data_IF_090618165368
#
_entry.id   IF_090618165368
#
_cell.length_a   1.000
_cell.length_b   1.000
_cell.length_c   1.000
_cell.angle_alpha   90.00
_cell.angle_beta   90.00
_cell.angle_gamma   90.00
#
_symmetry.space_group_name_H-M   'P 1'
#
loop_
_entity.id
_entity.type
_entity.pdbx_description
1 polymer ?
#
# COMPACT_ATOMS: atom_id res chain seq x y z
N UNK A 1 -56.92 26.58 17.31
CA UNK A 1 -57.01 25.63 16.27
C UNK A 1 -56.19 25.65 15.20
N UNK A 2 -54.56 25.73 15.50
CA UNK A 2 -53.78 26.01 14.70
C UNK A 2 -52.21 25.09 14.44
N UNK A 3 -52.56 24.03 15.66
CA UNK A 3 -51.67 22.42 14.94
C UNK A 3 -52.16 21.90 14.05
N UNK A 4 -53.55 22.15 13.81
CA UNK A 4 -54.08 21.03 11.97
C UNK A 4 -53.42 21.64 11.09
N UNK A 5 -52.87 22.81 10.90
CA UNK A 5 -52.53 23.42 9.52
C UNK A 5 -51.04 23.29 9.23
N UNK A 6 -50.43 23.02 10.41
CA UNK A 6 -48.98 22.87 9.59
C UNK A 6 -48.83 21.27 9.72
N UNK A 7 -49.72 20.18 9.91
CA UNK A 7 -49.86 18.85 9.51
C UNK A 7 -49.87 18.48 8.07
N UNK A 8 -51.49 19.57 7.84
CA UNK A 8 -51.32 19.76 5.98
C UNK A 8 -50.44 20.28 5.59
N UNK A 9 -49.76 21.33 5.77
CA UNK A 9 -48.39 21.46 5.28
C UNK A 9 -47.32 20.74 5.48
N UNK A 10 -46.64 19.46 6.23
CA UNK A 10 -45.94 18.68 6.02
C UNK A 10 -46.99 18.06 4.88
N UNK A 11 -47.72 17.04 4.95
CA UNK A 11 -48.12 16.48 4.26
C UNK A 11 -47.90 16.70 2.66
N UNK A 12 -48.07 18.11 2.09
CA UNK A 12 -48.21 18.39 0.46
C UNK A 12 -46.46 18.38 0.14
N UNK A 13 -45.54 18.74 1.54
CA UNK A 13 -43.90 19.18 1.10
C UNK A 13 -43.76 17.18 0.99
N UNK A 14 -44.35 16.44 1.39
CA UNK A 14 -43.68 14.82 0.85
C UNK A 14 -44.33 14.07 -0.52
N UNK A 15 -44.88 15.08 -1.01
CA UNK A 15 -46.21 14.28 -2.32
C UNK A 15 -45.65 15.40 -3.50
N UNK A 16 -44.44 16.49 -3.15
CA UNK A 16 -43.81 17.02 -4.65
C UNK A 16 -42.17 16.09 -4.81
N UNK A 17 -42.00 15.36 -3.90
CA UNK A 17 -40.23 14.46 -4.04
C UNK A 17 -40.40 13.45 -4.94
N UNK A 18 -41.12 13.50 -6.27
CA UNK A 18 -41.20 11.86 -6.26
C UNK A 18 -41.67 12.28 -8.31
N UNK A 19 -41.15 13.05 -9.24
CA UNK A 19 -41.02 13.50 -10.23
C UNK A 19 -39.86 14.02 -10.78
N UNK A 20 -38.68 13.01 -10.83
CA UNK A 20 -37.67 13.18 -11.99
C UNK A 20 -37.86 13.06 -13.47
N UNK A 21 -38.51 14.12 -14.05
CA UNK A 21 -38.90 13.91 -15.60
C UNK A 21 -37.55 13.86 -16.35
N UNK A 22 -37.04 12.79 -16.90
CA UNK A 22 -36.53 12.78 -17.69
C UNK A 22 -35.14 13.15 -18.12
N UNK A 23 -33.79 12.72 -16.78
CA UNK A 23 -32.25 12.36 -16.74
C UNK A 23 -31.85 11.36 -16.58
N UNK A 24 -31.25 10.72 -17.61
CA UNK A 24 -30.56 9.87 -17.35
C UNK A 24 -30.08 9.22 -16.23
N UNK A 25 -30.63 8.40 -15.58
CA UNK A 25 -29.41 7.98 -13.78
C UNK A 25 -28.86 7.08 -13.94
N UNK A 26 -27.90 7.02 -13.92
CA UNK A 26 -26.72 6.15 -13.56
C UNK A 26 -26.03 5.76 -12.03
N UNK A 27 -27.08 4.52 -11.85
CA UNK A 27 -26.81 4.05 -10.66
C UNK A 27 -25.99 3.29 -10.60
N UNK A 28 -25.39 2.63 -9.23
CA UNK A 28 -24.20 1.78 -8.56
C UNK A 28 -25.12 1.23 -7.79
N UNK A 29 -25.37 -0.23 -8.22
CA UNK A 29 -26.16 -1.29 -7.17
C UNK A 29 -25.45 -2.05 -7.40
N UNK A 30 -24.76 -2.38 -5.79
CA UNK A 30 -23.66 -3.04 -5.56
C UNK A 30 -22.28 -3.29 -6.27
N UNK A 31 -22.00 -4.35 -7.52
CA UNK A 31 -20.54 -4.18 -8.07
C UNK A 31 -21.52 -3.67 -10.02
N UNK A 32 -22.58 -3.35 -10.29
CA UNK A 32 -23.38 -3.62 -11.32
C UNK A 32 -23.62 -1.87 -11.72
N UNK A 33 -23.74 -1.67 -13.07
CA UNK A 33 -23.52 -0.53 -13.34
C UNK A 33 -25.29 -0.19 -14.11
N UNK A 34 -26.23 -0.09 -13.70
CA UNK A 34 -27.59 0.44 -14.19
C UNK A 34 -27.93 1.74 -14.57
N UNK A 35 -28.71 1.88 -15.87
CA UNK A 35 -28.59 3.07 -16.39
C UNK A 35 -30.17 2.63 -16.06
N UNK A 36 -31.07 4.11 -15.25
CA UNK A 36 -32.83 3.70 -15.60
C UNK A 36 -33.39 5.39 -16.04
N UNK A 37 -34.23 4.93 -17.00
CA UNK A 37 -34.92 6.31 -17.95
C UNK A 37 -36.34 6.26 -17.66
N UNK A 38 -37.14 7.09 -17.72
CA UNK A 38 -38.46 6.92 -17.99
C UNK A 38 -38.96 6.52 -18.95
N UNK A 39 -38.49 5.95 -20.25
CA UNK A 39 -38.63 5.64 -21.20
C UNK A 39 -37.75 4.90 -21.49
N UNK A 40 -37.64 4.18 -22.98
CA UNK A 40 -37.23 3.02 -23.77
C UNK A 40 -35.75 3.65 -23.79
N UNK A 41 -34.58 2.92 -23.40
CA UNK A 41 -32.85 3.51 -23.34
C UNK A 41 -32.57 2.71 -24.58
N UNK A 42 -32.30 3.64 -25.74
CA UNK A 42 -31.28 3.32 -27.24
C UNK A 42 -29.80 3.25 -26.97
N UNK A 43 -28.99 2.22 -27.19
CA UNK A 43 -27.72 2.13 -27.46
C UNK A 43 -27.45 2.20 -28.67
N UNK A 44 -25.90 3.33 -28.53
CA UNK A 44 -25.59 3.38 -29.82
C UNK A 44 -24.55 3.09 -29.96
N UNK A 45 -23.55 2.99 -29.03
CA UNK A 45 -21.89 2.48 -29.32
C UNK A 45 -21.22 2.23 -27.68
N UNK A 46 -20.20 1.73 -27.69
CA UNK A 46 -19.47 0.47 -26.62
C UNK A 46 -20.57 -0.55 -26.41
N UNK A 47 -20.46 -0.51 -24.86
CA UNK A 47 -20.41 -1.87 -24.31
C UNK A 47 -22.47 -2.21 -24.40
N UNK A 48 -22.93 -2.92 -25.00
CA UNK A 48 -24.25 -3.51 -24.89
C UNK A 48 -24.46 -4.09 -23.91
N UNK A 49 -25.40 -3.30 -23.21
CA UNK A 49 -26.24 -3.90 -21.93
C UNK A 49 -27.45 -4.69 -22.04
N UNK A 50 -27.99 -5.00 -20.78
CA UNK A 50 -29.02 -6.03 -20.96
C UNK A 50 -29.74 -5.39 -20.14
N UNK A 51 -31.14 -5.47 -21.05
CA UNK A 51 -32.08 -4.72 -20.29
C UNK A 51 -33.45 -5.90 -19.22
N UNK A 52 -33.49 -4.89 -18.29
CA UNK A 52 -34.07 -5.17 -17.18
C UNK A 52 -35.38 -5.01 -16.91
N UNK A 53 -36.51 -6.06 -17.04
CA UNK A 53 -37.58 -6.10 -16.97
C UNK A 53 -38.64 -5.44 -18.13
N UNK A 54 -38.45 -4.05 -18.40
CA UNK A 54 -39.14 -3.22 -18.85
C UNK A 54 -38.04 -2.22 -19.86
N UNK A 55 -37.10 -2.46 -20.32
CA UNK A 55 -36.55 -1.82 -21.53
C UNK A 55 -36.13 -0.28 -20.51
N UNK A 56 -36.59 0.28 -19.59
CA UNK A 56 -36.65 1.39 -18.54
C UNK A 56 -35.09 1.17 -17.95
N UNK A 57 -35.26 0.13 -17.60
CA UNK A 57 -33.81 0.35 -16.59
C UNK A 57 -32.62 -0.86 -17.73
N UNK A 58 -31.09 -0.24 -17.86
CA UNK A 58 -30.63 -1.09 -18.60
C UNK A 58 -29.26 -1.58 -17.65
N UNK A 59 -28.72 -2.75 -17.60
CA UNK A 59 -27.61 -3.55 -16.52
C UNK A 59 -26.61 -3.16 -17.85
N UNK A 60 -25.40 -2.36 -17.79
CA UNK A 60 -23.90 -2.32 -18.52
C UNK A 60 -23.37 -3.65 -17.95
N UNK A 61 -23.50 -4.64 -16.98
CA UNK A 61 -22.80 -5.48 -16.62
C UNK A 61 -21.88 -4.78 -14.92
N UNK A 62 -20.78 -5.29 -14.90
CA UNK A 62 -20.13 -5.04 -13.66
C UNK A 62 -19.16 -3.98 -14.20
N UNK A 63 -19.15 -3.30 -13.04
CA UNK A 63 -18.20 -1.63 -12.97
C UNK A 63 -16.52 -2.23 -13.20
N UNK A 64 -16.05 -3.02 -12.71
CA UNK A 64 -14.69 -3.75 -13.14
C UNK A 64 -14.37 -4.03 -14.40
N UNK A 65 -15.34 -3.90 -15.48
CA UNK A 65 -15.69 -4.76 -16.84
C UNK A 65 -15.32 -3.11 -17.57
N UNK A 66 -15.28 -1.94 -16.79
CA UNK A 66 -14.82 -0.72 -17.23
C UNK A 66 -16.03 -0.59 -18.49
N UNK A 67 -16.99 -0.37 -18.44
CA UNK A 67 -18.21 -0.32 -19.06
C UNK A 67 -18.42 1.06 -19.95
N UNK A 68 -18.19 1.63 -21.08
CA UNK A 68 -18.20 2.35 -21.98
C UNK A 68 -18.36 2.42 -22.73
N UNK A 69 -19.72 3.76 -23.38
CA UNK A 69 -20.36 3.77 -24.26
C UNK A 69 -21.87 4.98 -24.05
N UNK A 70 -22.25 5.17 -24.94
CA UNK A 70 -22.90 6.18 -25.06
C UNK A 70 -24.62 5.76 -25.07
N UNK A 71 -25.22 6.07 -24.89
CA UNK A 71 -27.19 5.91 -24.52
C UNK A 71 -27.93 6.86 -24.69
N UNK A 72 -28.97 6.74 -25.11
CA UNK A 72 -30.00 7.60 -25.58
C UNK A 72 -31.52 7.26 -24.77
N UNK A 73 -32.03 8.27 -24.22
CA UNK A 73 -33.59 8.02 -24.23
C UNK A 73 -34.37 9.05 -24.70
N UNK A 74 -35.47 9.01 -24.45
CA UNK A 74 -37.10 10.22 -24.86
C UNK A 74 -37.16 10.54 -24.04
N UNK A 75 -37.44 11.79 -23.96
CA UNK A 75 -38.28 12.64 -22.50
C UNK A 75 -39.68 11.93 -22.56
N UNK A 76 -39.95 11.80 -21.17
CA UNK A 76 -41.40 11.84 -20.86
C UNK A 76 -42.12 12.77 -20.32
N UNK A 77 -43.97 12.69 -20.38
CA UNK A 77 -44.56 14.04 -19.71
C UNK A 77 -44.26 15.21 -20.34
N UNK A 78 -44.15 16.36 -19.69
CA UNK A 78 -43.96 17.70 -20.57
C UNK A 78 -42.55 17.87 -21.08
N UNK A 79 -41.65 16.70 -21.29
CA UNK A 79 -41.26 17.17 -21.91
C UNK A 79 -40.55 15.93 -23.17
N UNK A 80 -41.75 15.34 -23.63
CA UNK A 80 -42.23 14.50 -24.47
C UNK A 80 -41.58 15.03 -26.43
N UNK A 81 -40.61 14.07 -26.73
CA UNK A 81 -39.92 14.57 -27.75
C UNK A 81 -38.57 15.24 -27.54
N UNK A 82 -37.89 15.80 -26.80
CA UNK A 82 -37.04 15.68 -25.90
C UNK A 82 -35.78 14.49 -26.04
N UNK A 83 -34.71 14.64 -26.47
CA UNK A 83 -33.66 13.46 -26.93
C UNK A 83 -32.67 14.17 -25.66
N UNK A 84 -32.38 13.04 -25.05
CA UNK A 84 -31.26 12.57 -24.12
C UNK A 84 -30.12 11.43 -24.08
N UNK A 85 -28.74 12.44 -24.57
CA UNK A 85 -28.03 11.40 -24.35
C UNK A 85 -27.26 10.93 -23.12
N UNK A 86 -26.63 10.23 -22.92
CA UNK A 86 -25.43 9.73 -21.96
C UNK A 86 -24.18 9.44 -22.61
N UNK A 87 -22.89 9.82 -22.28
CA UNK A 87 -21.87 8.96 -22.29
C UNK A 87 -21.43 8.29 -20.86
N UNK A 88 -21.14 7.67 -20.68
CA UNK A 88 -20.70 6.28 -19.65
C UNK A 88 -19.50 6.01 -19.75
N UNK A 89 -18.69 6.33 -19.36
CA UNK A 89 -17.04 6.31 -19.16
C UNK A 89 -16.75 5.58 -17.82
N UNK A 90 -16.26 4.35 -17.28
CA UNK A 90 -15.78 3.54 -16.28
C UNK A 90 -14.58 3.50 -16.57
N UNK A 91 -13.51 4.02 -15.34
CA UNK A 91 -12.56 3.49 -15.65
C UNK A 91 -11.68 3.09 -14.30
N UNK A 92 -11.84 1.55 -14.19
CA UNK A 92 -11.93 0.83 -12.83
C UNK A 92 -10.03 0.35 -13.08
N UNK A 93 -9.43 0.62 -11.91
CA UNK A 93 -8.26 0.18 -11.68
C UNK A 93 -8.28 -0.96 -10.88
N UNK A 94 -7.97 -2.09 -11.16
CA UNK A 94 -7.95 -3.63 -10.97
C UNK A 94 -7.04 -3.56 -9.61
N UNK A 95 -5.71 -2.71 -9.91
CA UNK A 95 -4.49 -2.68 -8.93
C UNK A 95 -3.98 -1.59 -8.41
N UNK A 96 -4.95 -0.59 -8.57
CA UNK A 96 -5.38 0.98 -7.97
C UNK A 96 -5.00 0.62 -6.36
N UNK A 97 -3.76 1.06 -5.58
CA UNK A 97 -3.90 1.18 -4.36
C UNK A 97 -4.48 2.26 -3.61
N UNK A 98 -5.50 2.75 -3.18
CA UNK A 98 -5.22 4.53 -2.53
C UNK A 98 -4.16 4.43 -1.10
N UNK A 99 -3.61 5.18 -1.34
CA UNK A 99 -2.46 5.41 -0.66
C UNK A 99 -3.15 6.19 0.01
N UNK A 100 -3.17 6.35 1.68
CA UNK A 100 -3.66 7.25 2.18
C UNK A 100 -2.56 7.80 2.98
N UNK A 101 -2.32 9.01 3.42
CA UNK A 101 -1.09 9.71 3.92
C UNK A 101 -0.69 8.40 5.46
N UNK A 102 -1.78 8.24 5.99
CA UNK A 102 -1.43 7.25 7.25
C UNK A 102 -1.22 6.00 6.76
N UNK A 103 -1.05 5.45 5.92
CA UNK A 103 -0.44 4.48 5.38
C UNK A 103 1.16 4.32 4.48
N UNK A 104 1.29 5.74 3.91
CA UNK A 104 2.49 6.25 3.43
C UNK A 104 3.59 6.31 4.56
N UNK A 105 2.97 7.22 5.55
CA UNK A 105 3.71 7.01 6.75
C UNK A 105 4.05 6.29 7.31
N UNK A 106 3.05 5.25 7.68
CA UNK A 106 3.33 3.32 7.81
C UNK A 106 3.96 2.99 7.35
N UNK A 107 4.18 2.80 6.26
CA UNK A 107 5.28 2.31 5.32
C UNK A 107 6.41 3.09 5.38
N UNK A 108 6.71 4.16 5.49
CA UNK A 108 8.29 5.17 5.61
C UNK A 108 8.88 4.43 6.92
N UNK A 109 8.00 5.08 7.94
CA UNK A 109 8.09 4.49 10.10
C UNK A 109 8.67 2.91 10.05
N UNK A 110 7.98 2.09 9.49
CA UNK A 110 8.15 0.54 9.26
C UNK A 110 9.78 0.39 8.55
N UNK A 111 9.48 1.22 7.41
CA UNK A 111 11.15 0.58 6.47
C UNK A 111 12.34 0.92 7.75
N UNK A 112 12.34 2.64 8.45
CA UNK A 112 12.88 2.71 8.97
C UNK A 112 13.55 2.17 10.24
N UNK A 113 12.32 1.87 10.48
CA UNK A 113 12.40 0.47 11.88
C UNK A 113 13.20 -0.44 11.79
N UNK A 114 13.16 -0.83 10.64
CA UNK A 114 13.44 -2.34 10.06
C UNK A 114 14.79 -2.04 9.75
N UNK A 115 15.06 -0.79 9.04
CA UNK A 115 16.41 -0.54 8.62
C UNK A 115 17.57 -0.70 9.96
N UNK A 116 17.13 0.24 11.19
CA UNK A 116 17.32 0.35 12.32
C UNK A 116 17.69 -1.17 12.81
N UNK A 117 16.71 -1.35 12.82
CA UNK A 117 17.16 -3.18 13.70
C UNK A 117 18.01 -3.88 12.73
N UNK A 118 18.08 -3.87 11.45
CA UNK A 118 18.88 -4.71 11.19
C UNK A 118 19.80 -4.12 11.01
N UNK A 119 20.96 -2.78 11.12
CA UNK A 119 21.76 -2.04 11.21
C UNK A 119 22.28 -2.74 12.88
N UNK A 120 21.56 -2.61 13.49
CA UNK A 120 21.65 -3.04 15.33
C UNK A 120 22.16 -4.21 15.09
N UNK A 121 21.58 -5.19 14.56
CA UNK A 121 21.96 -6.53 14.27
C UNK A 121 23.54 -6.84 13.78
N UNK A 122 23.77 -6.27 12.29
CA UNK A 122 24.98 -6.53 12.29
C UNK A 122 25.75 -5.97 13.11
N UNK A 123 25.59 -4.25 13.79
CA UNK A 123 26.62 -3.84 14.84
C UNK A 123 27.11 -4.63 15.80
N UNK A 124 26.01 -5.11 16.53
CA UNK A 124 26.39 -6.46 17.74
C UNK A 124 27.24 -7.49 17.15
N UNK A 125 26.65 -8.05 15.85
CA UNK A 125 27.04 -9.37 15.60
C UNK A 125 28.34 -8.90 15.04
N UNK A 126 29.01 -8.16 14.47
CA UNK A 126 30.60 -7.64 14.29
C UNK A 126 31.21 -6.82 15.69
N UNK A 127 30.63 -6.60 16.42
CA UNK A 127 31.35 -6.30 17.77
C UNK A 127 31.41 -7.41 18.75
N UNK A 128 30.52 -8.65 18.19
CA UNK A 128 30.57 -9.57 19.14
C UNK A 128 32.12 -10.46 18.76
N UNK A 129 32.81 -10.03 17.90
CA UNK A 129 34.15 -10.52 17.23
C UNK A 129 35.31 -9.66 17.94
N UNK A 130 34.88 -8.30 18.04
CA UNK A 130 36.00 -7.47 18.66
C UNK A 130 35.67 -7.12 20.56
N UNK A 131 35.02 -8.33 21.24
CA UNK A 131 35.06 -8.31 22.61
C UNK A 131 35.34 -9.28 23.38
N UNK A 132 36.45 -9.87 24.01
CA UNK A 132 36.82 -10.44 24.83
C UNK A 132 37.58 -10.07 25.46
N UNK A 133 36.75 -8.96 26.50
CA UNK A 133 37.66 -8.06 27.61
C UNK A 133 36.37 -7.63 28.78
N UNK A 134 35.50 -8.66 29.14
CA UNK A 134 35.29 -8.65 30.80
C UNK A 134 36.04 -8.81 31.10
N UNK A 135 36.81 -7.70 31.97
CA UNK A 135 38.19 -7.75 32.56
C UNK A 135 38.03 -7.62 33.89
N UNK A 136 37.30 -8.89 34.48
CA UNK A 136 37.34 -9.00 35.99
C UNK A 136 37.39 -10.83 36.20
N UNK A 137 37.56 -11.38 36.81
CA UNK A 137 37.78 -12.62 37.24
C UNK A 137 37.70 -13.83 36.47
N UNK A 138 38.82 -14.18 36.08
CA UNK A 138 39.68 -15.16 36.47
C UNK A 138 40.67 -16.14 35.43
N UNK A 139 41.69 -15.13 35.30
CA UNK A 139 43.04 -15.14 35.31
C UNK A 139 44.04 -14.90 36.41
N UNK A 140 43.64 -14.54 37.70
CA UNK A 140 44.32 -14.77 39.12
C UNK A 140 44.60 -16.19 39.72
N UNK A 141 44.12 -16.97 39.05
CA UNK A 141 44.31 -18.61 39.41
C UNK A 141 44.92 -19.71 38.46
N UNK A 142 45.41 -19.53 37.87
CA UNK A 142 45.64 -20.74 37.02
C UNK A 142 47.27 -20.70 36.33
N UNK A 143 47.86 -20.20 36.47
CA UNK A 143 49.62 -20.55 36.51
C UNK A 143 50.11 -19.90 38.10
N UNK A 144 50.11 -21.16 39.32
CA UNK A 144 51.53 -21.21 40.10
C UNK A 144 51.70 -22.63 39.51
N UNK A 145 53.03 -22.26 39.00
CA UNK A 145 53.90 -23.17 38.09
C UNK A 145 55.28 -22.96 38.21
N UNK A 146 56.21 -22.35 38.90
CA UNK A 146 57.58 -21.19 38.97
C UNK A 146 58.54 -22.41 38.44
N UNK A 147 58.49 -23.48 37.86
CA UNK A 147 59.77 -24.80 37.21
C UNK A 147 59.26 -25.65 36.03
N UNK A 148 58.84 -24.75 34.92
CA UNK A 148 59.04 -25.55 33.82
C UNK A 148 59.63 -25.00 32.38
N UNK A 149 60.51 -23.74 33.07
CA UNK A 149 60.97 -23.23 31.42
C UNK A 149 62.70 -23.99 31.42
N UNK A 150 62.95 -24.69 30.96
CA UNK A 150 63.98 -25.15 30.12
C UNK A 150 65.10 -23.78 29.57
N UNK A 151 66.12 -23.32 30.38
CA UNK A 151 66.22 -22.12 29.40
C UNK A 151 67.21 -22.67 28.27
N UNK A 152 66.71 -21.96 27.51
CA UNK A 152 67.80 -22.40 25.92
C UNK A 152 69.09 -22.21 26.33
N UNK A 153 69.57 -22.85 26.39
CA UNK A 153 71.23 -23.13 26.55
C UNK A 153 71.53 -22.65 25.26
N UNK A 154 72.64 -21.56 24.79
CA UNK A 154 72.99 -21.43 23.84
C UNK A 154 73.79 -22.55 23.38
N UNK A 155 73.60 -22.74 21.86
CA UNK A 155 74.16 -23.37 20.85
C UNK A 155 74.78 -23.00 19.85
N UNK A 156 75.96 -22.06 20.35
CA UNK A 156 76.51 -22.01 19.54
C UNK A 156 77.70 -22.27 17.86
N UNK A 157 77.01 -23.55 18.12
CA UNK A 157 77.49 -24.46 16.55
C UNK A 157 77.12 -24.84 15.69
N UNK A 158 76.12 -24.04 15.18
CA UNK A 158 75.39 -23.50 14.08
C UNK A 158 76.22 -23.05 12.99
N UNK A 159 76.77 -23.84 12.05
CA UNK A 159 77.93 -23.12 11.12
C UNK A 159 77.57 -21.71 10.59
N UNK A 160 75.94 -21.09 10.67
CA UNK A 160 75.58 -20.21 10.40
C UNK A 160 75.79 -18.63 11.13
N UNK A 161 75.97 -18.75 12.30
CA UNK A 161 76.51 -18.09 13.79
C UNK A 161 77.64 -16.95 13.40
N UNK A 162 78.19 -17.00 12.24
CA UNK A 162 79.47 -16.01 12.11
C UNK A 162 79.12 -15.12 11.02
N UNK A 163 77.99 -14.80 10.30
CA UNK A 163 77.83 -13.82 8.84
C UNK A 163 78.22 -12.69 9.46
N UNK A 164 77.43 -12.32 10.90
CA UNK A 164 77.63 -10.43 11.16
C UNK A 164 78.01 -9.92 12.10
N UNK A 165 79.69 -10.18 12.39
CA UNK A 165 79.99 -9.63 13.44
C UNK A 165 81.06 -8.65 13.40
N UNK A 166 81.10 -8.12 11.57
CA UNK A 166 82.71 -7.49 11.18
C UNK A 166 82.02 -6.19 11.07
N UNK A 167 81.27 -5.58 11.60
CA UNK A 167 80.77 -3.97 11.51
C UNK A 167 81.11 -3.31 12.83
N UNK A 168 82.82 -2.63 12.85
CA UNK A 168 83.05 -1.59 13.29
C UNK A 168 82.13 -0.02 13.58
N UNK A 169 81.40 -0.13 15.21
CA UNK A 169 80.93 0.98 15.68
C UNK A 169 81.80 1.68 15.50
N UNK A 170 82.48 2.94 15.27
CA UNK A 170 83.80 3.84 15.70
C UNK A 170 82.69 4.82 16.41
N UNK A 171 83.43 5.23 17.92
CA UNK A 171 83.36 5.86 18.77
C UNK A 171 82.72 7.82 18.56
#
# INVERSE_FOLDING_TARGET
>A
MEQSKFLVGLILATLLLQVSFCKINVEEHEDKVILTCGNNITWIEGTKGNPISDNKHLDLGKRILDPQGMYKCNGTGDEAGKEYSVEVYYRMCQNCVELDSATLAGIIITDLIATLLLALGVYCFAGHETGRFSGAADTQTLVRNDQLYQPLRDRDDAHFSHIGRNWPQNK
#
